data_IF_496152265938
#
_entry.id   IF_496152265938
#
_cell.length_a   1.000
_cell.length_b   1.000
_cell.length_c   1.000
_cell.angle_alpha   90.00
_cell.angle_beta   90.00
_cell.angle_gamma   90.00
#
_symmetry.space_group_name_H-M   'P 1'
#
loop_
_entity.id
_entity.type
_entity.pdbx_description
1 polymer ?
#
# COMPACT_ATOMS: atom_id res chain seq x y z
N UNK A 1 -35.41 -23.06 2.51
CA UNK A 1 -34.28 -23.07 3.83
C UNK A 1 -34.92 -23.14 5.27
N UNK A 2 -34.70 -24.39 5.83
CA UNK A 2 -35.61 -24.62 6.76
C UNK A 2 -34.50 -23.09 7.96
N UNK A 3 -36.54 -22.42 8.10
CA UNK A 3 -35.90 -21.51 9.44
C UNK A 3 -35.41 -22.17 10.79
N UNK A 4 -35.07 -23.24 10.79
CA UNK A 4 -34.40 -24.07 12.10
C UNK A 4 -33.43 -23.49 13.00
N UNK A 5 -33.70 -22.87 13.90
CA UNK A 5 -32.61 -22.32 14.45
C UNK A 5 -32.54 -23.15 15.86
N UNK A 6 -31.57 -23.34 16.31
CA UNK A 6 -30.99 -23.93 17.20
C UNK A 6 -30.38 -23.09 18.48
N UNK A 7 -31.11 -23.70 19.14
CA UNK A 7 -30.86 -22.97 21.18
C UNK A 7 -29.43 -23.39 21.59
N UNK A 8 -28.76 -22.80 21.66
CA UNK A 8 -27.38 -23.43 22.33
C UNK A 8 -27.47 -22.73 23.59
N UNK A 9 -27.14 -23.59 24.60
CA UNK A 9 -26.19 -23.07 26.06
C UNK A 9 -24.67 -23.22 26.31
N UNK A 10 -24.17 -22.11 26.61
CA UNK A 10 -22.87 -22.19 26.85
C UNK A 10 -22.39 -21.13 28.21
N UNK A 11 -21.49 -21.64 29.19
CA UNK A 11 -21.33 -20.89 30.43
C UNK A 11 -19.97 -20.23 30.28
N UNK A 12 -19.84 -19.12 30.82
CA UNK A 12 -18.65 -18.74 31.28
C UNK A 12 -18.45 -18.36 32.98
N UNK A 13 -17.21 -18.77 32.94
CA UNK A 13 -16.83 -18.89 34.52
C UNK A 13 -16.09 -17.84 34.87
N UNK A 14 -16.69 -16.61 35.97
CA UNK A 14 -16.26 -15.73 36.50
C UNK A 14 -14.62 -15.80 37.18
N UNK A 15 -14.44 -16.90 37.48
CA UNK A 15 -13.03 -17.05 38.11
C UNK A 15 -11.92 -17.11 36.95
N UNK A 16 -12.21 -17.51 36.01
CA UNK A 16 -11.08 -17.15 34.86
C UNK A 16 -10.89 -15.80 34.56
N UNK A 17 -9.58 -15.62 34.58
CA UNK A 17 -9.95 -13.79 33.93
C UNK A 17 -9.91 -13.87 32.71
N UNK A 18 -9.62 -14.37 31.56
CA UNK A 18 -10.23 -14.08 30.10
C UNK A 18 -12.01 -13.95 30.19
N UNK A 19 -12.53 -14.81 30.60
CA UNK A 19 -13.66 -15.17 31.08
C UNK A 19 -14.51 -14.12 31.87
N UNK A 20 -13.84 -13.34 33.00
CA UNK A 20 -14.40 -12.53 33.58
C UNK A 20 -14.12 -11.03 32.63
N UNK A 21 -13.32 -10.92 32.04
CA UNK A 21 -13.05 -9.89 30.83
C UNK A 21 -14.42 -9.98 30.08
N UNK A 22 -14.39 -11.25 29.47
CA UNK A 22 -15.25 -11.34 28.57
C UNK A 22 -16.90 -11.07 28.81
N UNK A 23 -16.90 -11.46 30.01
CA UNK A 23 -18.20 -11.03 30.44
C UNK A 23 -18.40 -9.73 30.72
N UNK A 24 -17.39 -8.57 31.34
CA UNK A 24 -17.28 -7.50 31.74
C UNK A 24 -17.82 -7.03 29.97
N UNK A 25 -17.11 -7.26 28.95
CA UNK A 25 -17.26 -6.56 28.05
C UNK A 25 -18.95 -7.09 27.37
N UNK A 26 -19.32 -7.98 27.42
CA UNK A 26 -20.31 -8.30 27.19
C UNK A 26 -21.66 -7.71 28.02
N UNK A 27 -21.43 -7.32 28.83
CA UNK A 27 -22.34 -5.95 29.95
C UNK A 27 -22.44 -5.03 29.53
N UNK A 28 -21.32 -4.35 28.67
CA UNK A 28 -21.22 -3.33 27.99
C UNK A 28 -22.02 -2.93 27.06
N UNK A 29 -22.17 -4.09 26.05
CA UNK A 29 -23.18 -4.28 24.94
C UNK A 29 -24.62 -3.62 25.10
N UNK A 30 -25.42 -3.06 24.49
CA UNK A 30 -26.52 -2.96 24.97
C UNK A 30 -27.28 -4.24 24.11
N UNK A 31 -28.55 -4.80 24.84
CA UNK A 31 -28.90 -5.91 25.55
C UNK A 31 -29.69 -6.07 24.09
N UNK A 32 -30.46 -4.97 23.20
CA UNK A 32 -30.50 -5.53 21.44
C UNK A 32 -29.79 -6.12 20.59
N UNK A 33 -28.45 -5.79 20.77
CA UNK A 33 -27.55 -6.20 20.04
C UNK A 33 -26.39 -7.34 20.25
N UNK A 34 -26.65 -7.80 21.48
CA UNK A 34 -25.63 -8.75 22.31
C UNK A 34 -25.67 -10.34 21.39
N UNK A 35 -27.03 -10.63 21.04
CA UNK A 35 -27.55 -11.63 20.30
C UNK A 35 -26.81 -11.96 19.16
N UNK A 36 -26.70 -10.70 18.04
CA UNK A 36 -25.69 -10.54 17.25
C UNK A 36 -24.40 -11.04 17.35
N UNK A 37 -23.91 -9.78 18.21
CA UNK A 37 -22.43 -10.36 18.92
C UNK A 37 -22.05 -11.82 18.67
N UNK A 38 -23.19 -12.52 19.88
CA UNK A 38 -22.98 -13.94 20.22
C UNK A 38 -22.54 -14.53 19.16
N UNK A 39 -23.47 -14.42 17.93
CA UNK A 39 -23.30 -15.51 16.92
C UNK A 39 -21.99 -15.52 16.02
N UNK A 40 -21.78 -13.45 15.98
CA UNK A 40 -20.71 -13.84 15.01
C UNK A 40 -19.30 -14.08 15.76
N UNK A 41 -19.27 -13.85 17.36
CA UNK A 41 -17.93 -14.24 18.13
C UNK A 41 -17.90 -15.81 18.07
N UNK A 42 -18.76 -16.55 18.67
CA UNK A 42 -18.87 -17.84 18.10
C UNK A 42 -18.37 -18.35 16.53
N UNK A 43 -19.62 -17.80 15.38
CA UNK A 43 -18.58 -18.01 14.32
C UNK A 43 -16.94 -17.97 14.22
N UNK A 44 -16.81 -16.43 14.55
CA UNK A 44 -15.29 -16.32 14.58
C UNK A 44 -14.49 -16.88 14.72
N UNK A 45 -14.52 -17.40 16.14
CA UNK A 45 -14.14 -19.02 16.79
C UNK A 45 -13.54 -19.99 16.41
N UNK A 46 -14.90 -20.47 15.39
CA UNK A 46 -15.23 -21.94 14.99
C UNK A 46 -14.45 -21.30 13.77
N UNK A 47 -13.83 -20.80 13.17
CA UNK A 47 -13.61 -20.08 11.79
C UNK A 47 -12.13 -20.38 12.24
N UNK A 48 -11.44 -19.56 13.17
CA UNK A 48 -10.30 -19.42 13.56
C UNK A 48 -9.59 -20.91 13.87
N UNK A 49 -10.69 -21.91 14.71
CA UNK A 49 -10.34 -22.98 14.54
C UNK A 49 -10.05 -23.92 13.71
N UNK A 50 -10.73 -24.00 12.41
CA UNK A 50 -10.63 -24.39 11.38
C UNK A 50 -9.11 -24.23 10.89
N UNK A 51 -8.67 -22.88 11.10
CA UNK A 51 -7.27 -22.56 11.07
C UNK A 51 -6.24 -23.30 11.57
N UNK A 52 -5.96 -22.76 12.93
CA UNK A 52 -5.39 -24.16 14.03
C UNK A 52 -6.24 -24.50 15.31
N UNK A 53 -6.74 -25.32 15.34
CA UNK A 53 -7.26 -25.75 16.34
C UNK A 53 -6.39 -24.49 18.09
N UNK A 54 -5.44 -24.97 18.08
CA UNK A 54 -5.00 -23.47 19.07
C UNK A 54 -5.52 -22.67 19.28
N UNK A 55 -5.45 -21.89 18.02
CA UNK A 55 -6.15 -20.34 17.75
C UNK A 55 -6.86 -19.77 18.66
N UNK A 56 -8.42 -20.50 18.92
CA UNK A 56 -9.12 -19.78 19.88
C UNK A 56 -8.64 -19.32 21.33
N UNK A 57 -8.34 -20.47 21.81
CA UNK A 57 -7.78 -20.43 23.35
C UNK A 57 -6.67 -19.73 23.30
N UNK A 58 -5.54 -19.07 22.27
CA UNK A 58 -4.62 -18.11 22.25
C UNK A 58 -4.82 -16.83 22.35
N UNK A 59 -5.83 -17.00 21.48
CA UNK A 59 -6.42 -15.42 20.96
C UNK A 59 -7.03 -14.96 22.09
N UNK A 60 -7.78 -15.81 23.19
CA UNK A 60 -8.65 -15.55 24.53
C UNK A 60 -7.77 -15.32 25.75
N UNK A 61 -6.27 -15.67 25.78
CA UNK A 61 -5.37 -15.00 26.27
C UNK A 61 -5.38 -13.47 26.06
N UNK A 62 -5.51 -12.76 25.13
CA UNK A 62 -5.13 -11.49 25.08
C UNK A 62 -6.51 -11.05 25.60
N UNK A 63 -7.14 -11.34 25.93
CA UNK A 63 -8.27 -10.90 26.85
C UNK A 63 -7.78 -10.42 28.32
N UNK A 64 -7.14 -11.07 28.50
CA UNK A 64 -5.91 -10.77 29.87
C UNK A 64 -5.39 -9.92 30.31
N UNK A 65 -4.62 -9.01 29.23
CA UNK A 65 -3.24 -8.49 29.16
C UNK A 65 -3.85 -6.84 28.30
N UNK A 66 -3.50 -5.99 28.96
CA UNK A 66 -3.36 -4.71 27.69
C UNK A 66 -2.76 -5.58 26.40
N UNK A 67 -3.82 -5.45 26.03
CA UNK A 67 -3.05 -6.58 24.88
C UNK A 67 -3.34 -5.81 23.34
N UNK A 68 -1.78 -5.55 23.15
CA UNK A 68 -1.69 -5.02 21.94
C UNK A 68 -1.47 -5.86 20.64
N UNK A 69 -2.27 -5.16 19.44
CA UNK A 69 -2.04 -5.95 18.25
C UNK A 69 -0.77 -6.56 17.90
N UNK A 70 0.37 -6.14 18.22
CA UNK A 70 1.66 -6.43 18.94
C UNK A 70 2.02 -8.03 19.00
N UNK A 71 1.03 -8.19 20.24
CA UNK A 71 1.01 -9.72 20.82
C UNK A 71 0.67 -10.81 19.95
N UNK A 72 -0.69 -10.24 19.32
CA UNK A 72 -1.34 -11.34 18.38
C UNK A 72 -0.90 -11.59 17.12
N UNK A 73 0.05 -11.13 16.63
CA UNK A 73 0.99 -10.86 15.58
C UNK A 73 2.16 -11.93 15.97
N UNK A 74 2.66 -11.44 17.37
CA UNK A 74 3.61 -12.57 18.20
C UNK A 74 3.31 -14.08 18.21
N UNK A 75 1.83 -14.30 18.37
CA UNK A 75 0.93 -15.45 17.98
C UNK A 75 0.87 -15.83 16.73
N UNK A 76 0.30 -15.29 16.13
CA UNK A 76 0.81 -15.81 14.12
C UNK A 76 2.15 -16.53 13.88
N UNK A 77 3.06 -15.73 14.15
CA UNK A 77 3.92 -15.77 13.64
C UNK A 77 4.57 -16.86 14.43
N UNK A 78 4.28 -17.56 15.47
CA UNK A 78 4.67 -18.07 16.13
C UNK A 78 3.81 -20.03 15.59
N UNK A 79 2.60 -19.80 15.62
CA UNK A 79 1.79 -20.40 14.73
C UNK A 79 1.77 -20.99 13.49
N UNK A 80 2.52 -19.55 12.86
CA UNK A 80 2.00 -20.34 11.29
C UNK A 80 3.82 -19.36 10.60
N UNK A 81 4.72 -20.30 10.66
CA UNK A 81 5.86 -19.40 10.96
C UNK A 81 6.66 -19.17 9.40
N UNK A 82 5.67 -19.22 8.71
CA UNK A 82 5.77 -18.97 6.86
C UNK A 82 4.69 -17.82 6.90
N UNK A 83 4.12 -17.16 7.84
CA UNK A 83 3.21 -16.13 7.46
C UNK A 83 4.56 -14.90 7.52
N UNK A 84 4.31 -14.22 6.28
CA UNK A 84 5.35 -12.52 6.40
C UNK A 84 5.04 -12.19 6.65
N UNK A 85 4.81 -11.67 8.38
CA UNK A 85 3.49 -10.78 8.74
C UNK A 85 4.31 -9.54 9.32
N UNK A 86 5.85 -9.18 8.92
CA UNK A 86 6.58 -8.70 8.62
C UNK A 86 6.37 -7.09 7.61
N UNK A 87 5.16 -7.56 6.57
CA UNK A 87 5.04 -6.62 5.74
C UNK A 87 4.16 -5.61 6.04
N UNK A 88 4.20 -5.15 7.52
CA UNK A 88 3.57 -3.43 8.04
C UNK A 88 4.54 -2.60 7.69
N UNK A 89 5.78 -2.65 6.74
CA UNK A 89 6.42 -1.30 6.37
C UNK A 89 6.81 -1.41 4.98
N UNK A 90 5.50 -2.28 4.22
CA UNK A 90 5.58 -1.88 2.61
C UNK A 90 4.54 -0.78 2.50
N UNK A 91 4.61 0.22 3.31
CA UNK A 91 3.49 1.39 2.79
C UNK A 91 4.81 2.02 1.85
N UNK A 92 4.39 1.79 0.75
CA UNK A 92 5.05 2.47 -0.52
C UNK A 92 5.28 3.61 -0.20
N UNK A 93 6.32 4.63 0.12
CA UNK A 93 5.90 5.74 0.47
C UNK A 93 6.20 6.54 -0.43
N UNK A 94 4.97 7.29 -0.56
CA UNK A 94 5.32 8.56 -1.66
C UNK A 94 6.29 9.18 -1.47
N UNK A 95 7.08 9.64 -2.16
CA UNK A 95 8.00 10.33 -2.42
C UNK A 95 8.28 11.40 -3.30
N UNK A 96 8.31 12.75 -3.37
CA UNK A 96 8.47 13.35 -4.15
C UNK A 96 9.51 13.12 -4.98
N UNK A 97 9.03 13.22 -6.59
CA UNK A 97 10.23 12.73 -7.45
C UNK A 97 10.63 13.74 -8.83
N UNK A 98 9.94 14.80 -8.56
CA UNK A 98 10.57 15.99 -9.22
C UNK A 98 9.55 17.06 -8.98
N UNK A 99 10.13 18.20 -9.55
CA UNK A 99 9.44 19.68 -9.16
C UNK A 99 9.43 20.66 -10.55
N UNK A 100 8.39 21.29 -10.25
CA UNK A 100 7.44 22.18 -11.42
C UNK A 100 7.16 23.34 -11.11
N UNK A 101 7.43 24.50 -12.20
CA UNK A 101 7.01 25.86 -11.89
C UNK A 101 6.21 26.25 -13.42
N UNK A 102 5.41 27.29 -13.03
CA UNK A 102 4.81 28.18 -14.36
C UNK A 102 4.68 29.46 -13.69
N UNK A 103 4.46 30.70 -14.99
CA UNK A 103 4.48 31.93 -14.42
C UNK A 103 3.02 32.06 -15.37
N UNK A 104 2.84 33.51 -14.67
CA UNK A 104 1.99 34.29 -16.27
C UNK A 104 3.09 34.85 -17.19
N UNK A 105 2.63 34.81 -17.91
CA UNK A 105 3.64 35.68 -19.17
C UNK A 105 2.70 37.00 -19.23
N UNK A 106 2.96 38.22 -18.64
CA UNK A 106 2.79 39.43 -18.77
C UNK A 106 2.55 40.18 -20.25
N UNK A 107 3.07 39.22 -21.31
CA UNK A 107 3.39 40.28 -22.12
C UNK A 107 1.90 39.37 -23.53
N UNK A 108 1.16 38.52 -23.05
CA UNK A 108 0.26 37.86 -23.97
C UNK A 108 -1.11 38.54 -22.78
N UNK A 109 -1.93 39.34 -23.78
CA UNK A 109 -3.42 39.50 -23.57
C UNK A 109 -4.20 39.00 -22.70
N UNK A 110 -5.09 38.71 -21.42
CA UNK A 110 -5.32 37.89 -20.46
C UNK A 110 -4.72 37.26 -19.42
N UNK A 111 -2.90 37.96 -19.88
CA UNK A 111 -1.57 36.92 -18.67
C UNK A 111 -2.26 35.08 -18.82
N UNK A 112 -1.70 35.13 -19.20
CA UNK A 112 -2.32 33.29 -19.37
C UNK A 112 -1.13 32.95 -18.60
N UNK A 113 -1.36 31.42 -18.28
CA UNK A 113 -0.03 30.92 -17.13
C UNK A 113 0.62 29.95 -18.59
N UNK A 114 1.77 30.15 -18.33
CA UNK A 114 2.47 29.67 -18.46
C UNK A 114 2.43 28.00 -19.05
N UNK A 115 3.03 27.11 -19.72
CA UNK A 115 3.37 25.91 -19.53
C UNK A 115 4.38 25.01 -17.77
N UNK A 116 3.54 24.08 -17.78
CA UNK A 116 4.76 23.65 -16.66
C UNK A 116 6.26 23.24 -16.99
N UNK A 117 7.24 23.69 -16.42
CA UNK A 117 8.51 23.06 -16.71
C UNK A 117 8.85 22.64 -15.76
N UNK A 118 10.35 22.02 -15.65
CA UNK A 118 10.94 20.99 -14.50
C UNK A 118 11.69 22.20 -13.76
N UNK A 119 12.26 22.42 -12.81
CA UNK A 119 12.75 23.21 -12.08
C UNK A 119 13.81 21.81 -10.97
N UNK A 120 14.63 22.64 -10.32
CA UNK A 120 15.43 21.94 -8.66
C UNK A 120 14.53 21.88 -7.65
N UNK A 121 15.09 20.80 -6.87
CA UNK A 121 14.33 20.88 -5.29
C UNK A 121 14.80 21.96 -4.53
N UNK A 122 15.74 22.41 -4.73
CA UNK A 122 16.63 24.03 -4.55
C UNK A 122 15.58 25.16 -4.20
N UNK A 123 15.19 25.49 -6.00
CA UNK A 123 14.49 26.29 -6.11
C UNK A 123 13.03 26.31 -6.03
N UNK A 124 12.19 25.09 -6.12
CA UNK A 124 10.66 24.73 -5.13
C UNK A 124 11.07 25.06 -3.96
N UNK A 125 11.22 24.73 -3.16
CA UNK A 125 11.89 25.37 -1.96
C UNK A 125 11.84 26.56 -1.67
N UNK A 126 12.89 27.68 -2.22
CA UNK A 126 13.07 29.19 -1.76
C UNK A 126 11.48 29.05 -2.35
N UNK A 127 11.01 29.10 -3.44
CA UNK A 127 9.60 29.35 -4.26
C UNK A 127 8.39 29.05 -2.73
N UNK A 128 8.38 27.95 -2.26
CA UNK A 128 7.67 27.59 -1.12
C UNK A 128 7.48 28.50 0.25
N UNK A 129 9.10 28.57 0.31
CA UNK A 129 9.22 30.13 1.69
C UNK A 129 8.76 31.42 1.23
N UNK A 130 8.96 31.71 0.00
CA UNK A 130 9.05 32.73 -0.75
C UNK A 130 7.59 32.91 -1.90
N UNK A 131 6.48 32.92 -1.61
CA UNK A 131 5.56 32.76 -2.89
C UNK A 131 5.33 34.03 -3.17
N UNK A 132 5.62 34.20 -4.51
CA UNK A 132 4.97 34.98 -5.51
C UNK A 132 3.55 35.31 -6.18
N UNK A 133 2.99 36.19 -6.28
CA UNK A 133 1.81 36.52 -6.61
C UNK A 133 1.50 35.91 -8.46
N UNK A 134 2.57 35.65 -9.04
CA UNK A 134 3.09 35.47 -10.15
C UNK A 134 3.65 34.36 -11.13
N UNK A 135 3.76 33.36 -9.90
CA UNK A 135 4.73 31.77 -9.94
C UNK A 135 3.74 31.04 -8.96
N UNK A 136 3.72 30.04 -9.65
CA UNK A 136 3.41 28.36 -9.36
C UNK A 136 3.76 27.55 -8.85
N UNK A 137 4.52 26.64 -8.14
CA UNK A 137 5.02 25.80 -8.11
C UNK A 137 4.17 24.33 -7.90
N UNK A 138 4.26 22.96 -8.07
CA UNK A 138 4.55 21.36 -7.30
C UNK A 138 5.41 20.85 -7.49
N UNK A 139 4.93 19.48 -6.79
CA UNK A 139 6.06 18.87 -6.83
C UNK A 139 5.09 17.21 -7.60
N UNK A 140 5.81 16.82 -7.79
CA UNK A 140 5.36 15.08 -8.56
C UNK A 140 5.32 14.17 -7.92
N UNK A 141 4.75 13.75 -7.47
CA UNK A 141 4.89 12.09 -6.78
C UNK A 141 4.92 10.82 -7.47
N UNK A 142 5.20 10.31 -6.65
CA UNK A 142 5.90 8.45 -7.21
C UNK A 142 5.93 7.91 -6.09
N UNK A 143 5.50 6.32 -6.12
CA UNK A 143 6.04 5.06 -4.76
C UNK A 143 7.61 4.99 -5.07
N UNK A 144 7.98 5.12 -4.28
CA UNK A 144 9.55 4.41 -3.60
C UNK A 144 9.37 2.85 -4.07
N UNK A 145 10.15 3.15 -5.62
CA UNK A 145 10.28 1.28 -6.42
C UNK A 145 11.53 0.62 -5.85
N UNK A 146 12.15 1.61 -5.07
CA UNK A 146 13.55 0.96 -4.04
C UNK A 146 13.36 -0.43 -3.54
N UNK A 147 11.82 -1.32 -3.47
CA UNK A 147 11.65 -2.54 -2.62
C UNK A 147 11.71 -3.25 -4.20
N UNK A 148 11.46 -3.43 -5.27
CA UNK A 148 11.07 -3.96 -6.34
C UNK A 148 12.45 -4.39 -7.22
N UNK A 149 13.81 -4.10 -6.78
CA UNK A 149 14.88 -4.25 -7.78
C UNK A 149 16.04 -5.17 -6.97
N UNK A 150 15.56 -5.78 -5.22
CA UNK A 150 16.01 -7.43 -5.06
C UNK A 150 15.40 -8.39 -5.62
N UNK A 151 14.20 -8.71 -6.17
CA UNK A 151 13.75 -9.43 -6.85
C UNK A 151 13.65 -9.93 -8.42
N UNK A 152 14.62 -8.64 -8.93
CA UNK A 152 14.67 -8.68 -10.35
C UNK A 152 15.79 -9.75 -10.66
N UNK A 153 16.93 -9.24 -10.61
CA UNK A 153 18.40 -9.90 -10.46
C UNK A 153 18.54 -11.16 -10.88
N UNK A 154 17.58 -12.06 -10.33
CA UNK A 154 17.89 -13.45 -10.81
C UNK A 154 17.19 -14.04 -12.03
N UNK A 155 16.55 -13.19 -12.74
CA UNK A 155 16.19 -13.65 -13.81
C UNK A 155 17.45 -13.33 -15.25
N UNK A 156 18.16 -14.39 -15.42
CA UNK A 156 18.87 -14.35 -16.81
C UNK A 156 19.28 -13.40 -17.52
N UNK A 157 20.38 -12.82 -17.59
CA UNK A 157 21.30 -12.08 -18.82
C UNK A 157 21.12 -13.12 -19.86
N UNK A 158 19.92 -12.81 -21.13
CA UNK A 158 20.26 -13.42 -21.87
C UNK A 158 21.22 -12.55 -22.79
N UNK A 159 21.99 -12.93 -23.52
CA UNK A 159 22.78 -11.88 -24.18
C UNK A 159 21.96 -11.71 -25.87
N UNK A 160 22.22 -10.41 -25.88
CA UNK A 160 21.73 -10.17 -27.36
C UNK A 160 22.68 -10.55 -28.32
N UNK A 161 21.59 -11.17 -29.20
CA UNK A 161 22.54 -11.69 -30.71
C UNK A 161 23.30 -10.81 -31.47
N UNK A 162 24.82 -10.87 -31.12
CA UNK A 162 25.48 -9.77 -32.30
C UNK A 162 25.04 -10.01 -33.74
N UNK A 163 24.25 -9.03 -33.93
CA UNK A 163 24.00 -9.13 -35.85
C UNK A 163 25.20 -8.21 -35.92
N UNK A 164 26.04 -8.74 -37.15
CA UNK A 164 26.78 -8.41 -38.10
C UNK A 164 26.42 -9.16 -39.32
N UNK A 165 25.48 -8.31 -40.48
CA UNK A 165 25.64 -8.09 -41.33
C UNK A 165 25.52 -6.95 -42.23
N UNK A 166 26.41 -6.09 -43.06
CA UNK A 166 26.45 -5.31 -43.97
C UNK A 166 25.21 -5.66 -44.71
N UNK A 167 24.03 -4.44 -45.31
CA UNK A 167 22.93 -4.39 -45.42
C UNK A 167 23.23 -3.14 -46.36
N UNK A 168 23.08 -2.09 -46.91
CA UNK A 168 23.30 -0.95 -47.29
C UNK A 168 21.79 -0.74 -47.40
N UNK A 169 21.42 0.26 -46.28
CA UNK A 169 19.62 0.44 -46.20
C UNK A 169 19.57 1.28 -47.42
N UNK A 170 18.55 1.13 -48.38
CA UNK A 170 17.95 2.13 -49.76
C UNK A 170 17.29 3.18 -49.15
N UNK A 171 16.67 3.34 -48.09
CA UNK A 171 16.64 4.55 -47.17
C UNK A 171 17.19 5.99 -47.46
N UNK A 172 18.44 5.61 -47.19
CA UNK A 172 19.54 6.98 -47.02
C UNK A 172 20.15 7.06 -48.46
N UNK A 173 19.79 6.52 -49.31
CA UNK A 173 20.06 6.79 -50.63
C UNK A 173 19.34 7.49 -51.22
N UNK A 174 17.44 7.53 -50.96
CA UNK A 174 16.60 8.35 -51.56
C UNK A 174 16.92 9.74 -50.68
N UNK A 175 17.06 9.58 -49.73
CA UNK A 175 17.49 11.53 -49.00
C UNK A 175 18.65 12.20 -49.68
N UNK A 176 19.34 11.29 -49.83
CA UNK A 176 20.55 12.15 -50.63
C UNK A 176 20.22 12.54 -52.37
N UNK A 177 19.06 12.03 -52.29
CA UNK A 177 18.51 12.38 -53.96
C UNK A 177 17.39 13.72 -53.73
N UNK A 178 16.88 13.56 -52.83
CA UNK A 178 16.02 14.66 -52.52
C UNK A 178 16.63 16.09 -52.10
N UNK A 179 17.62 16.32 -51.01
CA UNK A 179 18.55 17.27 -51.00
C UNK A 179 19.83 17.41 -51.33
N UNK A 180 20.22 16.75 -52.05
CA UNK A 180 21.41 16.95 -52.91
C UNK A 180 21.59 17.39 -54.42
N UNK A 181 20.94 18.82 -54.54
CA UNK A 181 21.41 19.52 -55.95
C UNK A 181 20.99 20.90 -55.32
N UNK A 182 21.80 21.53 -55.30
CA UNK A 182 21.80 23.08 -55.43
C UNK A 182 23.43 23.92 -55.47
N UNK A 183 23.64 24.23 -56.89
CA UNK A 183 24.91 24.97 -57.29
C UNK A 183 25.47 26.05 -55.91
#
# INVERSE_FOLDING_TARGET
MSDERRKLWLYLYPDEPQQKSAIETIEEIPQRQRSDFFRDSIVAGIALSKLDKRLPALVSMLLQQDSNIDTLVRILKILFPKLDIDSTEDKSTLCAVAWQKRCRDELQQGTPWSAWFAISEDEYNHHLNHPESNSQVRALWAYDENEQKKDIQDKERTPFPEANTNTSSETLSNAKKLFGNSN
#
